data_IF_512698650798
#
_entry.id   IF_512698650798
#
_cell.length_a   1.000
_cell.length_b   1.000
_cell.length_c   1.000
_cell.angle_alpha   90.00
_cell.angle_beta   90.00
_cell.angle_gamma   90.00
#
_symmetry.space_group_name_H-M   'P 1'
#
loop_
_entity.id
_entity.type
_entity.pdbx_description
1 polymer ?
#
# COMPACT_ATOMS: atom_id res chain seq x y z
N UNK A 1 -26.45 -4.11 18.14
CA UNK A 1 -27.11 -5.14 18.45
C UNK A 1 -25.80 -5.49 19.33
N UNK A 2 -24.98 -5.82 18.78
CA UNK A 2 -23.59 -6.07 19.49
C UNK A 2 -22.61 -5.75 20.32
N UNK A 3 -22.52 -4.30 20.74
CA UNK A 3 -22.25 -3.15 21.43
C UNK A 3 -23.19 -3.31 22.63
N UNK A 4 -24.78 -3.34 22.21
CA UNK A 4 -25.57 -3.00 23.62
C UNK A 4 -25.31 -5.13 24.28
N UNK A 5 -24.81 -5.75 23.27
CA UNK A 5 -24.93 -7.35 23.86
C UNK A 5 -23.59 -7.28 25.00
N UNK A 6 -22.53 -6.32 24.65
CA UNK A 6 -21.34 -6.43 25.53
C UNK A 6 -21.54 -5.40 26.26
N UNK A 7 -22.70 -4.61 26.60
CA UNK A 7 -23.00 -3.48 27.51
C UNK A 7 -21.52 -2.51 27.13
N UNK A 8 -21.46 -2.51 25.84
CA UNK A 8 -20.42 -1.15 25.16
C UNK A 8 -20.86 0.06 24.83
N UNK A 9 -19.84 0.82 24.64
CA UNK A 9 -20.49 2.10 23.68
C UNK A 9 -18.92 2.15 22.82
N UNK A 10 -19.68 2.22 21.40
CA UNK A 10 -18.44 1.87 20.49
C UNK A 10 -18.72 3.17 19.30
N UNK A 11 -17.57 3.74 19.43
CA UNK A 11 -17.16 5.04 18.64
C UNK A 11 -17.19 4.90 17.30
N UNK A 12 -17.50 5.58 16.69
CA UNK A 12 -17.48 5.54 15.06
C UNK A 12 -17.05 5.80 14.24
N UNK A 13 -16.90 6.16 13.39
CA UNK A 13 -16.61 7.76 12.02
C UNK A 13 -16.67 7.39 11.15
N UNK A 14 -17.92 8.22 10.34
CA UNK A 14 -18.49 8.21 8.97
C UNK A 14 -17.45 8.64 8.20
N UNK A 15 -17.56 7.37 6.64
CA UNK A 15 -16.56 8.18 5.68
C UNK A 15 -17.24 8.98 5.08
N UNK A 16 -16.69 9.80 4.21
CA UNK A 16 -17.15 10.80 3.01
C UNK A 16 -16.28 10.39 1.94
N UNK A 17 -17.16 9.95 0.95
CA UNK A 17 -16.39 9.76 -0.42
C UNK A 17 -16.38 11.23 -0.69
N UNK A 18 -14.70 11.95 -1.08
CA UNK A 18 -14.80 12.87 -1.83
C UNK A 18 -13.87 13.39 -3.22
N UNK A 19 -14.74 11.83 -4.04
CA UNK A 19 -14.06 11.59 -5.34
C UNK A 19 -13.20 10.12 -5.85
N UNK A 20 -12.45 9.32 -4.33
CA UNK A 20 -11.63 8.52 -4.51
C UNK A 20 -12.08 7.16 -5.33
N UNK A 21 -14.35 7.32 -4.71
CA UNK A 21 -14.74 6.29 -5.56
C UNK A 21 -15.04 4.79 -5.08
N UNK A 22 -14.32 4.81 -3.24
CA UNK A 22 -13.60 3.17 -2.58
C UNK A 22 -15.09 3.71 -1.93
N UNK A 23 -14.79 4.07 -0.06
CA UNK A 23 -15.82 3.91 0.45
C UNK A 23 -16.04 5.13 0.98
N UNK A 24 -17.97 5.35 1.55
CA UNK A 24 -17.65 6.21 2.25
C UNK A 24 -19.25 7.12 1.11
N UNK A 25 -20.31 7.58 2.04
CA UNK A 25 -21.01 8.76 1.49
C UNK A 25 -20.97 9.16 0.47
N UNK A 26 -21.56 9.30 -0.67
CA UNK A 26 -21.49 10.04 -1.69
C UNK A 26 -22.39 11.94 -1.71
N UNK A 27 -23.58 10.70 -1.22
CA UNK A 27 -24.43 11.93 -0.91
C UNK A 27 -24.04 12.76 0.46
N UNK A 28 -23.57 13.93 0.34
CA UNK A 28 -23.57 14.30 1.81
C UNK A 28 -24.75 15.08 2.43
N UNK A 29 -26.06 14.92 2.19
CA UNK A 29 -27.42 15.09 3.11
C UNK A 29 -27.63 13.73 3.42
N UNK A 30 -27.23 12.69 2.71
CA UNK A 30 -27.46 11.62 3.60
C UNK A 30 -26.52 11.41 4.56
N UNK A 31 -25.67 11.61 4.79
CA UNK A 31 -24.31 11.14 5.37
C UNK A 31 -24.83 12.27 6.74
N UNK A 32 -25.37 13.61 6.74
CA UNK A 32 -25.79 14.32 7.60
C UNK A 32 -26.96 13.82 8.63
N UNK A 33 -27.77 12.82 7.49
CA UNK A 33 -28.70 12.34 8.22
C UNK A 33 -28.71 11.53 8.83
N UNK A 34 -27.89 10.52 7.87
CA UNK A 34 -26.78 8.90 8.84
C UNK A 34 -26.24 9.39 10.01
N UNK A 35 -25.62 11.01 10.24
CA UNK A 35 -24.96 11.34 11.34
C UNK A 35 -25.92 11.68 12.91
N UNK A 36 -27.31 12.45 12.17
CA UNK A 36 -28.18 12.74 13.29
C UNK A 36 -29.25 11.07 13.44
N UNK A 37 -29.12 10.19 12.36
CA UNK A 37 -29.92 8.88 13.31
C UNK A 37 -28.87 8.59 14.40
N UNK A 38 -27.61 8.42 14.18
CA UNK A 38 -27.04 7.49 15.10
C UNK A 38 -27.14 8.36 16.41
N UNK A 39 -26.66 9.95 16.20
CA UNK A 39 -26.79 10.39 17.71
C UNK A 39 -28.25 10.22 18.28
N UNK A 40 -29.50 10.35 17.88
CA UNK A 40 -30.49 10.16 18.21
C UNK A 40 -31.45 9.06 18.66
N UNK A 41 -30.75 7.77 18.39
CA UNK A 41 -31.04 6.45 17.69
C UNK A 41 -30.42 5.31 17.86
N UNK A 42 -29.08 5.35 17.91
CA UNK A 42 -28.11 4.52 18.52
C UNK A 42 -27.69 4.45 20.06
N UNK A 43 -28.34 4.10 20.61
CA UNK A 43 -27.62 4.28 22.22
C UNK A 43 -26.47 3.37 22.53
N UNK A 44 -26.09 2.65 22.00
CA UNK A 44 -24.81 2.24 22.47
C UNK A 44 -23.86 2.07 21.15
N UNK A 45 -24.23 3.49 20.35
CA UNK A 45 -23.08 3.78 19.22
C UNK A 45 -23.22 5.74 19.33
N UNK A 46 -21.57 5.95 19.47
CA UNK A 46 -21.31 7.17 19.58
C UNK A 46 -20.25 7.66 18.31
N UNK A 47 -21.13 8.43 17.29
CA UNK A 47 -20.33 9.14 16.23
C UNK A 47 -19.23 10.30 16.84
N UNK A 48 -18.16 9.61 16.88
CA UNK A 48 -17.22 10.64 17.61
C UNK A 48 -16.07 11.53 16.44
N UNK A 49 -16.69 11.32 15.04
CA UNK A 49 -15.67 11.82 13.98
C UNK A 49 -16.49 11.75 12.46
N UNK A 50 -15.69 12.07 11.68
CA UNK A 50 -15.58 12.17 9.95
C UNK A 50 -14.52 11.98 9.30
N UNK A 51 -14.95 11.12 8.17
CA UNK A 51 -12.93 10.96 7.72
C UNK A 51 -13.43 10.77 6.44
N UNK A 52 -12.27 11.20 5.05
CA UNK A 52 -12.18 10.31 3.74
C UNK A 52 -11.19 9.60 3.94
N UNK A 53 -10.96 8.98 2.54
CA UNK A 53 -9.88 8.06 2.06
C UNK A 53 -9.68 8.84 0.65
N UNK A 54 -8.21 9.36 0.31
CA UNK A 54 -7.80 9.60 -1.68
C UNK A 54 -6.69 9.26 -1.93
N UNK A 55 -6.26 9.01 -2.86
CA UNK A 55 -5.17 8.29 -3.29
C UNK A 55 -4.86 6.78 -3.50
N UNK A 56 -6.22 5.98 -3.24
CA UNK A 56 -6.26 5.10 -3.07
C UNK A 56 -7.16 4.22 -4.82
N UNK A 57 -7.91 3.79 -4.80
CA UNK A 57 -8.96 3.37 -6.06
C UNK A 57 -8.86 4.24 -7.35
N UNK A 58 -9.60 5.63 -6.92
CA UNK A 58 -9.57 6.59 -7.71
C UNK A 58 -8.59 7.60 -8.19
N UNK A 59 -7.08 7.49 -7.34
CA UNK A 59 -6.07 8.20 -7.13
C UNK A 59 -5.94 9.37 -7.50
N UNK A 60 -6.82 10.33 -6.28
CA UNK A 60 -7.34 11.09 -6.18
C UNK A 60 -6.54 12.12 -4.73
N UNK A 61 -5.86 13.02 -5.74
CA UNK A 61 -4.52 13.88 -5.02
C UNK A 61 -5.29 14.86 -3.41
N UNK A 62 -4.77 14.29 -1.82
CA UNK A 62 -5.57 15.19 -1.17
C UNK A 62 -5.08 16.12 -0.97
N UNK A 63 -5.69 17.06 -2.02
CA UNK A 63 -5.14 19.13 -2.04
C UNK A 63 -6.11 19.21 -0.77
N UNK A 64 -5.24 20.65 -0.47
CA UNK A 64 -5.87 21.42 1.30
C UNK A 64 -7.51 21.65 0.42
N UNK A 65 -8.10 21.41 -0.90
CA UNK A 65 -9.39 22.14 -0.93
C UNK A 65 -10.13 21.02 -0.97
N UNK A 66 -9.73 19.53 -0.91
CA UNK A 66 -10.06 18.87 -0.44
C UNK A 66 -10.46 18.60 0.83
N UNK A 67 -9.45 18.57 1.16
CA UNK A 67 -9.94 18.68 2.76
C UNK A 67 -10.47 19.67 3.57
N UNK A 68 -10.34 20.68 2.76
CA UNK A 68 -11.37 21.89 3.08
C UNK A 68 -13.28 21.41 2.69
N UNK A 69 -13.38 20.53 2.09
CA UNK A 69 -14.47 20.25 1.55
C UNK A 69 -15.09 19.25 2.71
N UNK A 70 -14.20 18.59 3.58
CA UNK A 70 -14.27 17.27 4.52
C UNK A 70 -14.52 17.99 5.64
N UNK A 71 -13.71 19.47 6.20
CA UNK A 71 -14.05 20.43 7.27
C UNK A 71 -15.45 20.94 7.39
N UNK A 72 -15.70 21.64 6.07
CA UNK A 72 -17.57 21.89 5.81
C UNK A 72 -18.53 21.27 5.88
N UNK A 73 -17.80 19.83 5.54
CA UNK A 73 -19.47 18.70 5.86
C UNK A 73 -19.24 18.46 7.33
N UNK A 74 -18.16 18.63 7.69
CA UNK A 74 -18.13 18.41 9.07
C UNK A 74 -18.95 19.54 10.17
N UNK A 75 -18.72 20.63 9.73
CA UNK A 75 -19.20 21.80 10.29
C UNK A 75 -20.75 21.74 9.81
N UNK A 76 -21.12 21.33 8.96
CA UNK A 76 -22.57 20.96 9.03
C UNK A 76 -23.31 19.75 9.53
N UNK A 77 -22.86 18.82 9.82
CA UNK A 77 -23.03 17.73 10.86
C UNK A 77 -22.65 18.43 12.22
N UNK A 78 -22.01 19.00 12.53
CA UNK A 78 -22.15 19.49 13.92
C UNK A 78 -22.93 20.75 14.53
N UNK A 79 -23.17 21.48 13.45
CA UNK A 79 -24.33 22.20 13.22
C UNK A 79 -25.73 21.66 13.84
N UNK A 80 -25.82 20.55 12.95
CA UNK A 80 -27.32 19.38 13.01
C UNK A 80 -27.39 19.07 14.38
N UNK A 81 -25.93 18.45 15.02
CA UNK A 81 -25.43 17.56 16.40
C UNK A 81 -25.89 18.88 17.60
N UNK A 82 -25.73 19.49 17.23
CA UNK A 82 -25.35 20.77 18.52
C UNK A 82 -24.34 20.11 19.25
N UNK A 83 -22.99 19.57 18.51
CA UNK A 83 -21.79 19.62 19.20
C UNK A 83 -20.59 19.37 18.08
N UNK A 84 -19.22 19.65 19.02
CA UNK A 84 -18.36 19.21 18.04
C UNK A 84 -17.92 18.00 17.76
N UNK A 85 -17.86 17.08 16.91
CA UNK A 85 -16.65 16.40 16.88
C UNK A 85 -15.80 15.93 16.84
N UNK A 86 -15.02 15.29 17.24
CA UNK A 86 -13.70 14.42 18.02
C UNK A 86 -12.96 14.58 17.12
N UNK A 87 -13.05 13.68 16.14
CA UNK A 87 -12.21 13.58 14.93
C UNK A 87 -12.68 13.99 13.15
N UNK A 88 -11.67 14.82 12.26
CA UNK A 88 -11.86 15.10 11.72
C UNK A 88 -10.70 14.35 10.49
N UNK A 89 -10.66 13.02 10.33
CA UNK A 89 -9.84 12.13 9.77
C UNK A 89 -9.53 12.85 7.93
N UNK A 90 -8.83 13.17 7.40
CA UNK A 90 -8.00 13.61 6.54
C UNK A 90 -7.10 12.59 5.70
N UNK A 91 -7.35 11.22 5.70
CA UNK A 91 -6.85 10.31 5.03
C UNK A 91 -6.02 9.38 5.72
N UNK A 92 -5.03 8.90 4.55
CA UNK A 92 -3.84 8.20 5.19
C UNK A 92 -2.44 8.82 4.86
N UNK A 93 -1.53 7.99 4.35
CA UNK A 93 -0.29 8.18 4.31
C UNK A 93 0.03 9.31 2.94
N UNK A 94 -1.09 9.62 2.03
CA UNK A 94 -1.55 10.06 0.70
C UNK A 94 -0.95 11.43 1.42
N UNK A 95 -1.94 11.65 2.05
CA UNK A 95 -2.61 13.13 2.66
C UNK A 95 -1.29 13.74 4.01
N UNK A 96 -0.29 12.82 3.82
CA UNK A 96 0.94 13.91 4.49
C UNK A 96 1.65 14.85 4.07
N UNK A 97 1.53 14.56 2.47
CA UNK A 97 2.21 15.72 1.87
C UNK A 97 1.72 17.26 1.91
N UNK A 98 -0.11 17.38 2.85
CA UNK A 98 -0.34 18.80 3.50
C UNK A 98 0.19 18.99 4.28
N UNK A 99 1.01 17.80 4.96
CA UNK A 99 1.77 18.40 6.74
C UNK A 99 3.02 18.86 6.12
N UNK A 100 3.71 18.31 5.06
CA UNK A 100 4.99 18.50 4.86
C UNK A 100 4.68 19.94 4.18
N UNK A 101 3.66 20.49 3.20
CA UNK A 101 3.52 21.67 2.64
C UNK A 101 2.84 22.78 3.61
N UNK A 102 2.21 22.31 4.59
CA UNK A 102 2.21 22.98 5.79
C UNK A 102 0.52 23.65 5.59
N UNK A 103 0.03 23.07 4.72
CA UNK A 103 -0.74 23.60 3.89
C UNK A 103 -2.76 22.27 4.71
N UNK A 104 -2.06 22.01 5.34
CA UNK A 104 -3.31 20.88 6.08
C UNK A 104 -4.53 21.51 6.74
N UNK A 105 -5.38 21.51 6.46
CA UNK A 105 -6.60 22.58 7.45
C UNK A 105 -6.35 22.47 8.68
N UNK A 106 -6.68 23.44 9.34
CA UNK A 106 -6.62 23.15 10.93
C UNK A 106 -7.23 22.38 12.02
N UNK A 107 -8.86 22.38 11.37
CA UNK A 107 -9.55 21.11 12.11
C UNK A 107 -9.20 19.60 11.78
N UNK A 108 -8.62 19.53 11.11
CA UNK A 108 -8.06 17.97 9.94
C UNK A 108 -6.76 17.71 11.48
N UNK A 109 -7.21 16.50 12.07
CA UNK A 109 -6.74 16.42 12.99
C UNK A 109 -6.52 14.86 13.53
N UNK A 110 -6.87 14.02 12.58
CA UNK A 110 -5.99 12.41 12.36
C UNK A 110 -5.69 12.15 11.13
N UNK A 111 -4.90 11.34 11.03
CA UNK A 111 -4.61 10.71 9.38
C UNK A 111 -4.57 9.33 10.10
N UNK A 112 -4.95 8.75 9.20
CA UNK A 112 -4.47 6.98 9.27
C UNK A 112 -3.32 6.66 8.71
N UNK A 113 -2.26 6.59 8.95
CA UNK A 113 -1.25 6.55 8.19
C UNK A 113 -0.63 5.04 8.60
N UNK A 114 -0.24 4.50 7.22
CA UNK A 114 0.13 3.04 7.03
C UNK A 114 1.68 3.17 6.61
N UNK A 115 1.54 2.89 5.14
CA UNK A 115 3.01 2.85 4.12
C UNK A 115 4.02 4.26 4.75
N UNK A 116 3.32 4.99 5.16
CA UNK A 116 4.38 6.35 5.61
C UNK A 116 5.35 5.95 6.99
N UNK A 117 4.53 5.02 7.57
CA UNK A 117 5.58 4.51 9.00
C UNK A 117 6.01 3.14 8.97
N UNK A 118 5.37 2.39 7.74
CA UNK A 118 5.94 1.29 7.35
C UNK A 118 7.45 0.95 6.39
N UNK A 119 7.00 2.16 5.65
CA UNK A 119 8.12 1.93 4.42
C UNK A 119 8.29 3.68 4.28
N UNK A 120 7.85 4.02 4.38
CA UNK A 120 8.08 5.81 4.07
C UNK A 120 8.55 6.00 2.33
N UNK A 121 8.16 5.19 1.46
CA UNK A 121 8.67 4.98 -0.31
C UNK A 121 7.93 6.23 -0.73
N UNK A 122 6.48 5.37 -0.64
CA UNK A 122 5.70 6.51 -1.63
C UNK A 122 5.55 7.59 -1.99
N UNK A 123 5.64 8.70 -0.97
CA UNK A 123 5.73 9.93 -0.91
C UNK A 123 7.17 10.23 -1.75
N UNK A 124 8.47 9.72 -1.69
CA UNK A 124 9.82 9.76 -2.16
C UNK A 124 9.30 9.49 -3.32
N UNK A 125 9.13 7.98 -3.98
CA UNK A 125 8.88 7.65 -4.99
C UNK A 125 8.11 8.13 -6.34
N UNK A 126 6.52 8.69 -6.13
CA UNK A 126 5.61 9.15 -6.68
C UNK A 126 5.68 10.11 -6.62
N UNK A 127 5.59 11.06 -5.76
CA UNK A 127 5.42 12.32 -5.58
C UNK A 127 6.39 13.38 -5.42
N UNK A 128 8.15 12.93 -4.83
CA UNK A 128 9.09 13.64 -5.04
C UNK A 128 9.51 14.30 -3.99
N UNK A 129 9.02 13.88 -3.05
CA UNK A 129 8.95 14.45 -1.44
C UNK A 129 10.37 14.00 -0.90
N UNK A 130 10.81 14.67 0.02
CA UNK A 130 12.04 13.83 0.66
C UNK A 130 11.65 13.45 1.92
N UNK A 131 11.96 11.84 1.68
CA UNK A 131 11.88 11.26 2.77
C UNK A 131 12.82 10.58 3.83
N UNK A 132 14.06 11.08 3.06
CA UNK A 132 15.11 10.51 4.09
C UNK A 132 15.49 11.21 5.53
N UNK A 133 15.12 12.12 6.36
CA UNK A 133 14.82 11.80 7.60
C UNK A 133 13.94 10.55 8.19
N UNK A 134 13.64 10.00 7.51
CA UNK A 134 12.24 8.40 7.90
C UNK A 134 13.67 7.47 7.45
N UNK A 135 13.38 6.36 7.90
CA UNK A 135 13.61 4.79 8.18
C UNK A 135 13.00 4.32 6.95
N UNK A 136 13.98 4.21 5.72
CA UNK A 136 12.87 3.52 4.58
C UNK A 136 13.92 1.81 4.33
N UNK A 137 14.23 1.32 5.38
CA UNK A 137 15.39 0.20 5.12
C UNK A 137 14.77 -0.84 6.65
N UNK A 138 13.47 -0.71 7.49
CA UNK A 138 12.52 -1.61 8.09
C UNK A 138 12.48 -2.95 7.54
N UNK A 139 12.18 -2.92 6.22
CA UNK A 139 11.42 -4.56 6.38
C UNK A 139 12.20 -4.86 4.82
N UNK A 140 13.10 -6.07 4.86
CA UNK A 140 13.76 -6.86 3.54
C UNK A 140 13.20 -7.99 3.38
N UNK A 141 12.84 -8.49 2.08
CA UNK A 141 13.13 -9.95 1.93
C UNK A 141 14.45 -10.84 1.56
N UNK A 142 14.24 -11.72 2.00
CA UNK A 142 16.04 -12.45 1.93
C UNK A 142 15.05 -13.89 1.07
N UNK A 143 15.51 -15.00 0.23
CA UNK A 143 15.07 -15.12 -0.41
C UNK A 143 16.79 -16.25 -0.88
N UNK A 144 16.33 -17.55 -0.71
CA UNK A 144 17.22 -18.44 -1.15
C UNK A 144 16.92 -18.68 -2.36
N UNK A 145 18.71 -19.26 -3.30
CA UNK A 145 19.09 -19.35 -4.67
C UNK A 145 18.74 -21.15 -4.79
N UNK A 146 17.93 -21.05 -5.43
CA UNK A 146 17.73 -22.86 -5.83
C UNK A 146 18.20 -23.31 -6.78
N UNK A 147 18.58 -22.63 -7.48
CA UNK A 147 19.28 -23.09 -9.09
C UNK A 147 20.34 -21.77 -9.55
N UNK A 148 20.87 -22.06 -10.27
CA UNK A 148 22.59 -20.95 -10.93
C UNK A 148 22.62 -21.90 -12.31
N UNK A 149 22.12 -21.57 -13.59
CA UNK A 149 22.61 -22.11 -14.95
C UNK A 149 23.01 -20.58 -15.88
N UNK A 150 23.44 -21.33 -16.73
CA UNK A 150 23.88 -20.33 -17.85
C UNK A 150 22.78 -20.84 -18.57
N UNK A 151 21.71 -19.96 -19.17
CA UNK A 151 20.40 -20.15 -20.33
C UNK A 151 20.42 -19.08 -21.20
N UNK A 152 20.21 -19.29 -22.75
CA UNK A 152 19.78 -18.32 -23.44
C UNK A 152 19.00 -17.26 -22.88
N UNK A 153 19.08 -15.62 -23.09
CA UNK A 153 17.89 -14.75 -22.60
C UNK A 153 16.85 -14.63 -23.09
N UNK A 154 16.70 -15.56 -24.96
CA UNK A 154 15.52 -15.43 -25.77
C UNK A 154 15.15 -16.81 -25.54
N UNK A 155 13.61 -17.12 -24.97
CA UNK A 155 13.19 -18.44 -25.35
C UNK A 155 13.24 -18.72 -26.60
N UNK A 156 13.59 -20.16 -26.32
CA UNK A 156 13.30 -20.93 -27.58
C UNK A 156 12.04 -21.89 -28.09
N UNK A 157 11.72 -21.84 -29.01
CA UNK A 157 10.56 -21.64 -29.16
C UNK A 157 9.11 -21.30 -30.13
N UNK A 158 8.00 -21.59 -30.02
CA UNK A 158 7.03 -20.61 -30.69
C UNK A 158 6.04 -19.82 -29.12
N UNK A 159 6.68 -18.54 -28.67
CA UNK A 159 6.17 -17.79 -28.01
C UNK A 159 4.81 -17.63 -28.10
N UNK A 160 4.09 -17.73 -27.02
CA UNK A 160 2.40 -17.28 -26.92
C UNK A 160 2.04 -16.88 -25.73
N UNK A 161 0.81 -16.81 -25.04
CA UNK A 161 0.47 -16.81 -23.53
C UNK A 161 0.76 -17.44 -22.29
N UNK A 162 1.72 -17.14 -21.67
CA UNK A 162 1.99 -17.25 -20.44
C UNK A 162 1.38 -17.55 -19.01
N UNK A 163 1.39 -18.22 -17.77
CA UNK A 163 0.41 -18.98 -17.61
C UNK A 163 -0.31 -18.04 -17.18
N UNK A 164 -0.24 -16.30 -16.71
CA UNK A 164 -1.14 -15.28 -15.94
C UNK A 164 -2.19 -14.78 -17.42
N UNK A 165 -1.76 -15.26 -18.61
CA UNK A 165 -2.65 -14.87 -19.70
C UNK A 165 -1.96 -13.64 -20.42
N UNK A 166 -0.39 -13.20 -20.20
CA UNK A 166 0.09 -12.71 -21.08
C UNK A 166 0.96 -12.82 -21.98
N UNK A 167 1.21 -12.25 -22.83
CA UNK A 167 2.06 -11.98 -23.91
C UNK A 167 3.51 -11.17 -23.22
N UNK A 168 4.23 -12.45 -23.21
CA UNK A 168 5.28 -11.79 -23.06
C UNK A 168 6.55 -11.10 -24.46
N UNK A 169 7.24 -9.83 -23.94
CA UNK A 169 8.03 -9.72 -24.69
C UNK A 169 9.37 -9.97 -24.30
N UNK A 170 10.19 -9.97 -25.04
CA UNK A 170 11.87 -10.54 -24.62
C UNK A 170 12.63 -9.82 -25.00
N UNK A 171 14.22 -9.19 -25.04
CA UNK A 171 15.22 -8.90 -25.91
C UNK A 171 16.37 -10.02 -25.67
N UNK A 172 17.15 -10.42 -26.90
CA UNK A 172 18.18 -11.27 -26.83
C UNK A 172 19.27 -10.59 -26.47
N UNK A 173 19.82 -11.20 -25.28
CA UNK A 173 21.08 -10.57 -25.08
C UNK A 173 22.16 -11.89 -24.83
N UNK A 174 21.73 -13.14 -25.29
CA UNK A 174 23.19 -13.78 -25.76
C UNK A 174 22.74 -15.03 -24.51
N UNK A 175 23.64 -15.75 -24.03
CA UNK A 175 23.97 -16.58 -23.04
C UNK A 175 23.81 -16.06 -21.48
N UNK A 176 23.11 -15.85 -20.84
CA UNK A 176 23.20 -14.81 -19.43
C UNK A 176 23.19 -16.18 -17.95
N UNK A 177 23.78 -15.88 -17.17
CA UNK A 177 23.49 -16.46 -15.92
C UNK A 177 22.28 -15.97 -15.10
N UNK A 178 21.65 -17.30 -14.87
CA UNK A 178 20.59 -16.59 -14.51
C UNK A 178 20.24 -17.28 -13.13
N UNK A 179 19.78 -16.99 -11.59
CA UNK A 179 19.14 -18.03 -10.58
C UNK A 179 18.02 -17.79 -10.57
N UNK A 180 16.84 -18.96 -9.79
CA UNK A 180 15.91 -19.03 -9.35
C UNK A 180 15.83 -18.92 -7.72
N UNK A 181 14.57 -18.30 -7.23
CA UNK A 181 15.06 -17.90 -6.26
C UNK A 181 13.52 -19.26 -5.25
N UNK A 182 13.59 -19.14 -3.85
CA UNK A 182 12.46 -19.96 -3.80
C UNK A 182 11.71 -19.32 -3.15
N UNK A 183 10.83 -18.40 -4.05
CA UNK A 183 9.90 -17.50 -3.63
C UNK A 183 9.09 -16.56 -5.20
N UNK A 184 7.96 -16.65 -4.70
CA UNK A 184 7.21 -16.48 -6.18
C UNK A 184 5.84 -15.54 -5.90
N UNK A 185 5.15 -15.13 -7.21
CA UNK A 185 4.02 -14.44 -7.41
C UNK A 185 3.16 -14.75 -5.86
N UNK A 186 2.79 -15.99 -5.70
CA UNK A 186 1.89 -16.39 -4.40
C UNK A 186 2.73 -16.03 -3.07
N UNK A 187 3.89 -15.35 -2.99
CA UNK A 187 4.35 -15.07 -1.99
C UNK A 187 4.64 -13.58 -1.84
N UNK A 188 4.43 -12.54 -3.27
CA UNK A 188 4.66 -11.04 -2.53
C UNK A 188 4.54 -10.61 -4.17
N UNK A 189 3.37 -11.05 -4.83
CA UNK A 189 2.35 -10.69 -5.62
C UNK A 189 3.02 -10.60 -7.08
N UNK A 190 3.22 -8.94 -7.30
CA UNK A 190 3.88 -8.70 -8.84
C UNK A 190 5.45 -9.03 -8.70
N UNK A 191 6.44 -8.99 -9.25
CA UNK A 191 7.74 -9.28 -9.63
C UNK A 191 8.76 -7.95 -9.69
N UNK A 192 7.50 -6.87 -10.51
CA UNK A 192 8.21 -5.62 -10.80
C UNK A 192 8.53 -4.57 -9.49
N UNK A 193 7.87 -4.97 -8.01
CA UNK A 193 7.99 -4.77 -7.21
C UNK A 193 8.91 -5.21 -5.96
N UNK A 194 9.75 -6.14 -6.48
CA UNK A 194 10.93 -6.70 -5.93
C UNK A 194 12.08 -5.40 -6.47
N UNK A 195 12.80 -5.05 -5.63
CA UNK A 195 14.21 -4.70 -5.80
C UNK A 195 15.21 -5.25 -5.19
N UNK A 196 16.34 -5.21 -6.09
CA UNK A 196 17.62 -5.45 -5.34
C UNK A 196 18.16 -4.85 -5.00
N UNK A 197 18.81 -5.13 -3.64
CA UNK A 197 19.96 -4.73 -3.04
C UNK A 197 21.43 -4.69 -3.53
N UNK A 198 21.44 -5.44 -4.77
CA UNK A 198 22.90 -5.21 -4.89
C UNK A 198 23.13 -5.18 -6.47
N UNK A 199 23.81 -4.47 -7.01
CA UNK A 199 24.15 -3.58 -8.34
C UNK A 199 24.29 -5.32 -9.17
N UNK A 200 24.06 -5.17 -10.72
CA UNK A 200 23.96 -6.06 -11.98
C UNK A 200 23.09 -7.16 -11.18
N UNK A 201 21.78 -6.95 -10.82
CA UNK A 201 20.51 -8.07 -10.21
C UNK A 201 19.15 -7.79 -11.18
N UNK A 202 18.99 -8.44 -11.68
CA UNK A 202 17.74 -8.22 -12.33
C UNK A 202 16.64 -9.21 -12.56
N UNK A 203 14.93 -8.37 -11.81
CA UNK A 203 14.43 -9.17 -11.72
C UNK A 203 13.63 -9.72 -13.32
N UNK A 204 13.69 -10.72 -13.66
CA UNK A 204 13.27 -11.20 -14.78
C UNK A 204 11.76 -11.17 -15.15
N UNK A 205 11.30 -11.65 -13.86
CA UNK A 205 9.93 -12.59 -13.40
C UNK A 205 9.77 -13.37 -13.03
N UNK A 206 8.87 -14.09 -12.43
CA UNK A 206 7.97 -15.01 -11.81
C UNK A 206 7.13 -15.88 -11.95
N UNK A 207 7.52 -17.09 -11.90
CA UNK A 207 6.40 -18.02 -11.39
C UNK A 207 5.29 -18.07 -10.13
N UNK A 208 4.34 -18.94 -9.93
CA UNK A 208 3.84 -19.10 -8.60
C UNK A 208 4.73 -18.75 -7.66
N UNK A 209 5.79 -20.14 -8.00
CA UNK A 209 6.63 -20.25 -6.82
C UNK A 209 8.14 -20.02 -6.63
N UNK A 210 8.69 -19.26 -8.17
CA UNK A 210 9.56 -18.79 -8.48
C UNK A 210 9.78 -17.66 -8.94
N UNK A 211 11.14 -17.13 -8.54
CA UNK A 211 11.34 -15.71 -9.32
C UNK A 211 12.66 -15.81 -10.04
N UNK A 212 12.54 -15.36 -11.54
CA UNK A 212 13.62 -15.94 -12.28
C UNK A 212 15.07 -14.41 -12.23
N UNK A 213 15.85 -14.76 -12.10
CA UNK A 213 16.78 -13.68 -11.48
C UNK A 213 18.04 -13.43 -12.67
N UNK A 214 18.33 -12.51 -13.41
CA UNK A 214 19.36 -12.27 -14.12
C UNK A 214 20.81 -11.93 -13.68
N UNK A 215 21.90 -12.88 -12.97
CA UNK A 215 22.81 -12.51 -12.21
C UNK A 215 24.60 -12.49 -12.85
N UNK A 216 24.20 -11.96 -14.05
CA UNK A 216 25.46 -12.25 -15.34
C UNK A 216 26.37 -10.96 -15.09
N UNK A 217 25.72 -9.72 -14.69
CA UNK A 217 26.33 -8.57 -14.25
C UNK A 217 26.59 -8.95 -12.90
N UNK A 218 26.43 -9.63 -12.37
CA UNK A 218 26.27 -9.47 -10.75
C UNK A 218 27.78 -9.27 -10.23
N UNK A 219 28.41 -8.41 -8.99
CA UNK A 219 29.79 -8.66 -8.57
C UNK A 219 29.64 -9.91 -7.72
N UNK A 220 29.15 -10.61 -7.28
CA UNK A 220 28.93 -11.64 -6.39
C UNK A 220 28.79 -13.03 -7.16
N UNK A 221 29.45 -13.91 -7.28
CA UNK A 221 29.43 -14.86 -7.60
C UNK A 221 28.33 -16.17 -6.91
N UNK A 222 26.66 -16.19 -7.23
CA UNK A 222 25.62 -16.77 -6.70
C UNK A 222 25.44 -18.08 -6.91
N UNK A 223 25.81 -19.06 -5.83
CA UNK A 223 25.43 -20.34 -5.75
C UNK A 223 24.14 -20.95 -5.26
N UNK A 224 23.83 -22.02 -5.37
CA UNK A 224 22.74 -22.87 -5.07
C UNK A 224 22.74 -22.72 -3.20
N UNK A 225 21.56 -22.16 -2.36
CA UNK A 225 21.92 -21.89 -1.00
C UNK A 225 22.29 -20.66 -0.35
N UNK A 226 22.79 -19.98 -1.37
CA UNK A 226 23.20 -18.63 -0.75
C UNK A 226 21.49 -18.29 -1.02
N UNK A 227 21.69 -17.07 -0.54
CA UNK A 227 20.47 -15.87 -0.09
C UNK A 227 20.63 -14.40 -0.71
N UNK A 228 19.97 -13.71 -1.47
CA UNK A 228 19.41 -12.67 -2.00
C UNK A 228 18.55 -11.64 -1.60
N UNK A 229 18.79 -10.61 -1.28
CA UNK A 229 18.29 -9.70 -0.49
C UNK A 229 17.79 -8.51 -1.21
N UNK A 230 16.34 -7.77 -1.15
CA UNK A 230 15.50 -7.38 -1.53
C UNK A 230 14.99 -6.48 -0.81
N UNK A 231 14.81 -4.71 -1.82
CA UNK A 231 14.01 -3.98 -0.85
C UNK A 231 12.63 -4.66 -1.41
N UNK A 232 11.63 -3.68 -0.48
CA UNK A 232 9.97 -4.10 -0.57
C UNK A 232 9.08 -2.71 -1.11
N UNK A 233 8.36 -2.85 -1.69
CA UNK A 233 7.10 -1.67 -1.73
C UNK A 233 6.02 -1.78 -0.93
N UNK A 234 5.10 -1.64 -1.13
CA UNK A 234 3.36 -1.20 -0.34
C UNK A 234 3.15 -2.53 -0.91
N UNK A 235 2.88 -2.70 -2.26
CA UNK A 235 2.16 -3.61 -2.53
C UNK A 235 2.87 -5.49 -2.57
N UNK A 236 4.25 -4.70 -2.59
CA UNK A 236 5.06 -6.74 -1.52
C UNK A 236 4.53 -6.56 -0.73
N UNK A 237 4.77 -5.90 0.61
CA UNK A 237 4.59 -6.13 1.87
C UNK A 237 3.07 -6.46 2.47
N UNK A 238 2.04 -6.44 1.43
CA UNK A 238 0.85 -6.93 1.82
C UNK A 238 0.68 -8.01 1.82
N UNK A 239 1.25 -8.91 0.53
CA UNK A 239 1.09 -10.45 0.30
C UNK A 239 2.15 -10.97 1.25
N UNK A 240 3.20 -10.69 1.63
CA UNK A 240 4.61 -11.08 2.58
C UNK A 240 4.40 -11.12 3.41
N UNK A 241 3.36 -10.29 4.37
CA UNK A 241 3.10 -10.03 5.45
C UNK A 241 1.77 -11.00 6.20
N UNK A 242 0.87 -11.93 4.90
CA UNK A 242 -0.48 -12.68 4.77
C UNK A 242 -0.13 -14.21 4.01
N UNK A 243 1.53 -14.03 3.69
CA UNK A 243 1.97 -15.60 3.29
C UNK A 243 2.26 -16.53 4.17
N UNK A 244 2.14 -17.98 4.11
CA UNK A 244 2.14 -18.45 5.05
C UNK A 244 3.54 -19.22 5.35
N UNK A 245 4.21 -19.29 4.04
CA UNK A 245 5.16 -19.85 3.19
C UNK A 245 6.51 -18.78 3.79
N UNK A 246 5.86 -17.41 3.90
CA UNK A 246 7.23 -16.30 4.36
C UNK A 246 7.25 -16.64 5.92
N UNK A 247 8.70 -16.37 6.54
CA UNK A 247 8.81 -16.46 7.83
C UNK A 247 9.24 -14.84 8.08
N UNK A 248 8.39 -14.47 8.99
CA UNK A 248 8.70 -13.02 9.66
C UNK A 248 10.20 -12.86 10.91
N UNK A 249 10.73 -12.17 10.63
CA UNK A 249 11.73 -12.35 11.84
C UNK A 249 12.16 -10.98 12.11
N UNK A 250 12.25 -10.57 13.11
CA UNK A 250 13.05 -9.23 14.26
C UNK A 250 14.36 -9.51 14.53
N UNK A 251 15.16 -8.66 13.70
CA UNK A 251 16.63 -8.18 14.23
C UNK A 251 16.44 -7.11 14.65
#
# INVERSE_FOLDING_TARGET
AEARRQGKLHKVILMADLGDLREGFWDKEEMVEIAEYIENRMINIQLVGIGTNLGCYGSITPTAEKLEELVELAEKIEARLDRELEYISGGATSSLMRVWDKDIPERVNLLRVGEGILLARDLDTFYGYDMSELYQDVFRLKAEVIEVKTKPSYPVGTIAIDAFGHTPTYVDRGMRRRALLAVGKVDYGDPCELIPMEEGIEVLGASSDHTIIDVEDAERDYKVGDTMTFDICYATIVYLTNCRNVRIEFV
#
